data_IF_188952944171
#
_entry.id   IF_188952944171
#
_cell.length_a   1.000
_cell.length_b   1.000
_cell.length_c   1.000
_cell.angle_alpha   90.00
_cell.angle_beta   90.00
_cell.angle_gamma   90.00
#
_symmetry.space_group_name_H-M   'P 1'
#
loop_
_entity.id
_entity.type
_entity.pdbx_description
1 polymer ?
#
# COMPACT_ATOMS: atom_id res chain seq x y z
N UNK A 1 -40.75 -25.43 10.23
CA UNK A 1 -39.25 -24.19 10.79
C UNK A 1 -38.30 -24.36 10.23
N UNK A 2 -37.48 -24.72 9.16
CA UNK A 2 -36.08 -24.56 9.39
C UNK A 2 -35.56 -24.63 9.77
N UNK A 3 -34.49 -24.66 10.35
CA UNK A 3 -33.34 -24.72 11.42
C UNK A 3 -32.41 -23.70 10.69
N UNK A 4 -32.27 -22.35 11.18
CA UNK A 4 -31.40 -21.95 10.56
C UNK A 4 -29.44 -22.31 10.55
N UNK A 5 -29.01 -22.93 9.90
CA UNK A 5 -27.72 -23.28 9.54
C UNK A 5 -26.86 -22.59 9.48
N UNK A 6 -26.04 -22.00 10.91
CA UNK A 6 -25.47 -20.73 10.82
C UNK A 6 -24.23 -20.73 10.16
N UNK A 7 -23.48 -22.08 10.03
CA UNK A 7 -22.45 -22.17 9.60
C UNK A 7 -22.39 -22.12 8.08
N UNK A 8 -23.69 -22.85 7.06
CA UNK A 8 -24.44 -22.46 5.91
C UNK A 8 -23.99 -20.98 5.68
N UNK A 9 -24.88 -20.38 6.46
CA UNK A 9 -24.80 -18.63 6.43
C UNK A 9 -23.62 -17.87 6.46
N UNK A 10 -22.83 -18.69 7.34
CA UNK A 10 -21.71 -17.53 7.51
C UNK A 10 -20.44 -18.10 6.41
N UNK A 11 -20.23 -18.85 5.89
CA UNK A 11 -19.77 -19.86 4.61
C UNK A 11 -20.15 -18.96 3.57
N UNK A 12 -21.76 -18.83 3.16
CA UNK A 12 -22.35 -18.13 2.47
C UNK A 12 -21.98 -16.48 2.34
N UNK A 13 -21.76 -16.07 3.15
CA UNK A 13 -21.53 -14.31 3.72
C UNK A 13 -20.07 -14.60 3.49
N UNK A 14 -19.27 -15.51 3.40
CA UNK A 14 -17.62 -15.41 3.53
C UNK A 14 -17.15 -15.41 2.29
N UNK A 15 -18.28 -16.56 1.34
CA UNK A 15 -18.08 -16.95 -0.18
C UNK A 15 -18.80 -15.56 -0.39
N UNK A 16 -19.34 -14.84 -0.81
CA UNK A 16 -20.21 -14.17 -0.90
C UNK A 16 -18.96 -12.42 -1.02
N UNK A 17 -18.35 -12.47 0.31
CA UNK A 17 -17.44 -11.47 0.67
C UNK A 17 -16.15 -12.00 -0.20
N UNK A 18 -15.92 -13.03 -0.53
CA UNK A 18 -14.71 -13.49 -1.46
C UNK A 18 -15.40 -13.33 -3.09
N UNK A 19 -16.69 -13.72 -3.59
CA UNK A 19 -16.78 -13.28 -5.02
C UNK A 19 -17.19 -11.83 -5.13
N UNK A 20 -17.12 -10.72 -4.15
CA UNK A 20 -17.05 -9.40 -4.62
C UNK A 20 -15.73 -8.91 -4.77
N UNK A 21 -14.67 -9.47 -4.46
CA UNK A 21 -13.22 -9.11 -4.40
C UNK A 21 -12.56 -9.45 -5.04
N UNK A 22 -12.44 -10.95 -5.41
CA UNK A 22 -11.51 -11.57 -5.96
C UNK A 22 -11.99 -11.89 -7.17
N UNK A 23 -11.69 -10.94 -8.51
CA UNK A 23 -11.92 -11.18 -10.17
C UNK A 23 -9.97 -11.95 -9.87
N UNK A 24 -10.08 -12.80 -10.97
CA UNK A 24 -8.94 -13.48 -11.47
C UNK A 24 -7.37 -12.80 -11.83
N UNK A 25 -6.79 -12.19 -11.03
CA UNK A 25 -5.70 -11.71 -11.39
C UNK A 25 -5.56 -11.00 -9.81
N UNK A 26 -4.53 -11.45 -9.08
CA UNK A 26 -4.04 -11.13 -8.25
C UNK A 26 -3.71 -9.75 -7.64
N UNK A 27 -4.35 -8.57 -8.00
CA UNK A 27 -4.27 -7.08 -7.48
C UNK A 27 -4.57 -7.01 -5.51
N UNK A 28 -3.30 -6.96 -4.74
CA UNK A 28 -4.17 -6.50 -3.30
C UNK A 28 -5.31 -5.70 -3.43
N UNK A 29 -6.52 -5.92 -2.03
CA UNK A 29 -7.66 -5.18 -2.27
C UNK A 29 -7.25 -3.59 -2.50
N UNK A 30 -7.58 -3.16 -3.73
CA UNK A 30 -7.05 -1.29 -3.39
C UNK A 30 -8.38 -0.50 -2.70
N UNK A 31 -7.96 -0.04 -2.43
CA UNK A 31 -8.70 1.44 -0.96
C UNK A 31 -8.99 1.95 -2.59
N UNK A 32 -10.49 1.87 -2.57
CA UNK A 32 -10.67 3.15 -3.56
C UNK A 32 -10.64 3.97 -2.47
N UNK A 33 -9.83 5.32 -3.57
CA UNK A 33 -9.16 6.51 -3.22
C UNK A 33 -7.80 6.72 -2.40
N UNK A 34 -7.29 5.77 -2.32
CA UNK A 34 -5.73 5.42 -1.48
C UNK A 34 -4.84 6.55 -2.40
N UNK A 35 -4.43 7.35 -1.10
CA UNK A 35 -3.24 8.31 -1.82
C UNK A 35 -1.88 7.73 -2.21
N UNK A 36 -2.10 7.73 -3.78
CA UNK A 36 -0.63 7.15 -4.09
C UNK A 36 0.42 7.86 -3.77
N UNK A 37 1.97 7.05 -3.70
CA UNK A 37 3.03 7.18 -3.38
C UNK A 37 3.82 6.40 -4.41
N UNK A 38 4.78 6.81 -5.03
CA UNK A 38 5.85 6.46 -5.49
C UNK A 38 7.13 6.47 -4.13
N UNK A 39 7.77 5.17 -4.59
CA UNK A 39 9.51 5.49 -3.52
C UNK A 39 10.13 4.77 -4.18
N UNK A 40 11.52 4.83 -4.59
CA UNK A 40 12.42 4.60 -5.33
C UNK A 40 13.46 3.90 -4.51
N UNK A 41 14.07 2.51 -4.97
CA UNK A 41 15.02 2.17 -4.25
C UNK A 41 16.53 2.47 -4.57
N UNK A 42 17.59 3.22 -3.60
CA UNK A 42 18.57 3.48 -3.75
C UNK A 42 19.52 2.42 -3.15
N UNK A 43 20.10 1.41 -4.06
CA UNK A 43 21.19 0.14 -3.86
C UNK A 43 22.00 0.66 -3.30
N UNK A 44 22.53 1.89 -3.59
CA UNK A 44 24.12 2.25 -2.73
C UNK A 44 23.41 2.67 -1.31
N UNK A 45 22.75 3.27 -1.02
CA UNK A 45 22.32 3.02 0.27
C UNK A 45 21.70 2.62 1.07
N UNK A 46 20.39 1.20 0.50
CA UNK A 46 20.02 0.43 0.63
C UNK A 46 18.62 0.59 1.71
N UNK A 47 17.58 2.21 0.58
CA UNK A 47 17.13 2.72 1.59
C UNK A 47 15.89 2.89 0.23
N UNK A 48 14.55 3.35 0.33
CA UNK A 48 13.43 3.62 -0.20
C UNK A 48 13.52 5.38 -0.01
N UNK A 49 13.19 5.69 -1.50
CA UNK A 49 13.31 7.35 -1.04
C UNK A 49 12.17 7.81 -1.82
N UNK A 50 11.21 8.75 -0.74
CA UNK A 50 10.25 9.27 -1.52
C UNK A 50 10.44 11.19 -1.46
N UNK A 51 9.84 11.49 -2.95
CA UNK A 51 9.84 12.76 -3.39
C UNK A 51 9.05 13.51 -2.38
N UNK A 52 8.57 14.75 -2.06
CA UNK A 52 7.87 15.14 -1.97
C UNK A 52 8.88 17.20 -2.33
N UNK A 53 8.22 17.50 -3.14
CA UNK A 53 8.72 18.84 -3.81
C UNK A 53 9.70 19.21 -3.45
N UNK A 54 10.43 19.47 -2.62
CA UNK A 54 12.12 19.61 -2.01
C UNK A 54 12.43 18.74 -1.24
N UNK A 55 11.60 18.39 -0.17
CA UNK A 55 11.79 17.36 0.91
C UNK A 55 12.12 16.21 -0.07
N UNK A 56 13.25 15.14 0.88
CA UNK A 56 13.24 13.96 0.51
C UNK A 56 12.96 12.91 1.74
N UNK A 57 12.26 12.03 2.03
CA UNK A 57 12.16 11.24 3.07
C UNK A 57 12.77 9.75 2.82
N UNK A 58 14.19 9.01 3.46
CA UNK A 58 14.89 8.00 3.32
C UNK A 58 14.10 7.29 4.26
N UNK A 59 13.46 5.77 3.43
CA UNK A 59 12.92 4.86 4.64
C UNK A 59 14.09 3.43 4.88
N UNK A 60 14.74 2.77 5.77
CA UNK A 60 15.70 1.53 5.25
C UNK A 60 14.86 0.48 4.88
N UNK A 61 15.22 -0.19 4.05
CA UNK A 61 14.55 -1.25 3.49
C UNK A 61 14.13 -2.29 4.95
N UNK A 62 14.77 -2.27 5.89
CA UNK A 62 14.36 -3.55 7.08
C UNK A 62 13.66 -3.08 7.95
N UNK A 63 12.86 -1.50 7.55
CA UNK A 63 12.12 -1.21 8.52
C UNK A 63 10.48 -0.59 7.84
N UNK A 64 10.03 -0.89 9.09
CA UNK A 64 8.41 -0.91 8.73
C UNK A 64 7.83 -1.13 7.42
N UNK A 65 6.90 -0.96 7.26
CA UNK A 65 6.26 -2.00 5.60
C UNK A 65 6.78 -2.59 4.99
N UNK A 66 8.41 -1.95 4.76
CA UNK A 66 9.23 -2.66 3.44
C UNK A 66 9.77 -3.52 3.95
N UNK A 67 10.19 -4.02 5.34
CA UNK A 67 10.52 -4.79 5.83
C UNK A 67 10.11 -6.58 5.07
N UNK A 68 10.83 -6.91 5.04
CA UNK A 68 10.97 -8.53 4.15
C UNK A 68 9.59 -7.91 2.96
N UNK A 69 9.45 -6.79 2.43
CA UNK A 69 8.56 -6.84 0.92
C UNK A 69 9.19 -7.63 -0.43
N UNK A 70 8.58 -8.28 -1.31
CA UNK A 70 9.36 -8.68 -2.50
C UNK A 70 7.97 -8.06 -3.28
N UNK A 71 6.76 -7.53 -3.13
CA UNK A 71 5.83 -7.21 -3.71
C UNK A 71 6.79 -5.59 -4.40
N UNK A 72 6.49 -5.13 -5.58
CA UNK A 72 6.62 -3.66 -5.71
C UNK A 72 5.36 -2.79 -6.01
N UNK A 73 4.03 -3.20 -5.47
CA UNK A 73 3.04 -2.40 -4.94
C UNK A 73 2.16 -3.01 -3.55
N UNK A 74 1.78 -2.13 -2.84
CA UNK A 74 1.22 -2.19 -1.62
C UNK A 74 0.33 -1.22 -0.97
N UNK A 75 -0.61 -1.72 -0.14
CA UNK A 75 -0.92 -0.62 0.66
C UNK A 75 -1.07 -0.34 2.28
N UNK A 76 -1.48 0.31 2.80
CA UNK A 76 -1.39 0.63 3.87
C UNK A 76 -3.04 1.30 4.60
N UNK A 77 -3.32 0.91 5.68
CA UNK A 77 -4.35 1.81 6.19
C UNK A 77 -4.07 2.25 7.42
N UNK A 78 -4.16 3.55 8.06
CA UNK A 78 -3.84 3.91 9.38
C UNK A 78 -4.60 3.02 11.15
N UNK A 79 -5.22 2.31 10.16
CA UNK A 79 -6.13 1.30 11.36
C UNK A 79 -5.09 0.11 11.59
N UNK A 80 -4.26 -0.51 10.24
CA UNK A 80 -3.79 -1.76 10.58
C UNK A 80 -1.94 -1.02 10.43
N UNK A 81 -1.48 -0.33 10.39
CA UNK A 81 -0.12 0.26 10.63
C UNK A 81 0.41 0.19 11.86
N UNK A 82 1.13 -1.02 12.23
CA UNK A 82 1.89 -1.14 13.46
C UNK A 82 3.44 -0.10 13.46
N UNK A 83 3.93 0.31 12.59
CA UNK A 83 5.01 1.22 12.61
C UNK A 83 4.55 2.67 12.35
N UNK A 84 3.63 2.94 11.92
CA UNK A 84 3.24 4.45 12.51
C UNK A 84 3.21 4.82 10.78
N UNK A 85 3.64 4.20 9.91
CA UNK A 85 4.39 5.04 8.69
C UNK A 85 3.33 5.94 7.93
N UNK A 86 1.32 5.53 8.08
CA UNK A 86 0.85 6.54 7.61
C UNK A 86 1.00 7.47 8.34
N UNK A 87 1.37 7.75 9.82
CA UNK A 87 1.34 9.58 10.02
C UNK A 87 2.41 9.87 9.47
N UNK A 88 3.57 9.08 9.38
CA UNK A 88 4.58 9.66 9.32
C UNK A 88 4.57 10.38 7.47
N UNK A 89 3.72 9.73 6.69
CA UNK A 89 3.74 10.09 5.94
C UNK A 89 2.52 11.46 5.48
N UNK A 90 1.66 11.13 6.45
CA UNK A 90 0.66 12.59 7.05
C UNK A 90 1.46 13.36 7.09
N UNK A 91 2.38 13.71 8.03
CA UNK A 91 3.29 14.63 8.08
C UNK A 91 4.10 15.16 7.14
N UNK A 92 4.83 14.07 6.30
CA UNK A 92 5.65 14.93 5.02
C UNK A 92 4.94 15.15 4.04
N UNK A 93 3.63 14.81 3.90
CA UNK A 93 3.11 15.36 2.75
C UNK A 93 2.24 16.90 3.43
N UNK A 94 1.89 16.84 4.23
CA UNK A 94 1.18 17.89 4.65
C UNK A 94 -0.13 17.10 4.67
N UNK A 95 -0.56 16.18 4.77
CA UNK A 95 -2.10 16.09 4.36
C UNK A 95 -2.50 14.83 5.53
N UNK A 96 -3.95 14.93 5.80
CA UNK A 96 -4.64 13.75 6.55
C UNK A 96 -4.74 12.52 5.74
N UNK A 97 -3.61 11.46 5.83
CA UNK A 97 -3.84 10.17 5.22
C UNK A 97 -4.20 8.95 5.98
N UNK A 98 -5.58 8.39 5.30
CA UNK A 98 -6.02 7.22 6.16
C UNK A 98 -5.57 5.81 4.90
N UNK A 99 -5.48 6.40 4.16
CA UNK A 99 -5.32 4.75 3.02
C UNK A 99 -4.19 5.35 2.24
N UNK A 100 -2.72 4.37 1.56
CA UNK A 100 -1.72 4.62 0.86
C UNK A 100 -1.53 3.73 0.32
N UNK A 101 -1.40 3.73 -0.66
CA UNK A 101 -0.72 2.89 -1.59
C UNK A 101 0.71 3.03 -2.21
N UNK A 102 1.43 2.29 -1.57
CA UNK A 102 3.17 2.83 -2.35
C UNK A 102 3.08 1.49 -2.85
N UNK A 103 3.89 2.52 -4.38
CA UNK A 103 4.41 1.52 -5.72
C UNK A 103 5.83 1.76 -5.76
N UNK A 104 6.67 0.53 -5.46
CA UNK A 104 8.00 1.03 -5.70
C UNK A 104 8.51 0.33 -7.19
N UNK A 105 9.16 2.00 -7.20
CA UNK A 105 9.39 2.49 -8.92
C UNK A 105 11.24 1.17 -8.85
N UNK A 106 10.76 0.47 -9.51
CA UNK A 106 12.32 -0.70 -10.23
C UNK A 106 13.21 0.90 -11.57
N UNK A 107 14.28 0.40 -11.19
CA UNK A 107 15.34 1.63 -12.27
C UNK A 107 15.16 2.36 -13.19
N UNK A 108 14.40 1.73 -14.14
CA UNK A 108 13.80 1.82 -15.07
C UNK A 108 12.69 2.86 -15.58
N UNK A 109 11.81 2.91 -14.64
CA UNK A 109 10.85 3.93 -14.40
C UNK A 109 10.67 5.30 -13.92
N UNK A 110 11.87 5.56 -13.47
CA UNK A 110 12.47 6.89 -12.94
C UNK A 110 12.14 8.36 -13.95
N UNK A 111 12.20 7.60 -15.06
CA UNK A 111 12.70 9.08 -15.69
C UNK A 111 11.61 9.45 -16.43
N UNK A 112 9.95 8.83 -16.37
CA UNK A 112 9.01 8.96 -17.75
C UNK A 112 8.12 9.81 -16.15
N UNK A 113 8.34 9.70 -15.04
CA UNK A 113 7.75 10.39 -14.42
C UNK A 113 8.69 12.22 -13.97
N UNK A 114 9.69 11.99 -14.06
CA UNK A 114 10.37 13.45 -13.52
C UNK A 114 9.68 14.36 -14.80
N UNK A 115 9.34 14.11 -16.44
CA UNK A 115 8.97 14.91 -17.65
C UNK A 115 7.35 15.16 -17.23
N UNK A 116 6.99 15.10 -16.56
CA UNK A 116 5.40 15.42 -16.68
C UNK A 116 4.94 16.41 -15.48
N UNK A 117 5.93 16.97 -14.94
CA UNK A 117 6.06 17.98 -13.88
C UNK A 117 6.84 19.54 -14.46
#
# INVERSE_FOLDING_TARGET
MAKKDFIQQMVKDTISFSQEYYSDNVLPLSFKGAFEISAFYDRKRKCYILHNESEVLEIPRNWGPFRNRVSIRFQLSKYDDKDNFVEILSLFFNKDLEHVQVNILNGTDIFDHQRAA
#
